data_IF_193422990620
#
_entry.id   IF_193422990620
#
_cell.length_a   1.000
_cell.length_b   1.000
_cell.length_c   1.000
_cell.angle_alpha   90.00
_cell.angle_beta   90.00
_cell.angle_gamma   90.00
#
_symmetry.space_group_name_H-M   'P 1'
#
loop_
_entity.id
_entity.type
_entity.pdbx_description
1 polymer ?
#
# COMPACT_ATOMS: atom_id res chain seq x y z
N UNK A 1 30.70 1.24 -85.34
CA UNK A 1 29.65 1.09 -84.76
C UNK A 1 28.89 2.35 -84.46
N UNK A 2 27.95 2.07 -85.20
CA UNK A 2 26.42 3.15 -84.94
C UNK A 2 25.98 2.39 -83.58
N UNK A 3 25.52 3.47 -82.26
CA UNK A 3 24.46 4.63 -82.99
C UNK A 3 23.40 4.59 -81.27
N UNK A 4 24.00 5.97 -80.84
CA UNK A 4 23.51 7.01 -80.79
C UNK A 4 21.79 7.00 -79.55
N UNK A 5 21.94 7.57 -78.83
CA UNK A 5 20.27 8.33 -78.14
C UNK A 5 20.11 7.44 -76.34
N UNK A 6 19.27 8.19 -75.91
CA UNK A 6 18.28 9.34 -75.86
C UNK A 6 18.30 9.79 -74.53
N UNK A 7 18.45 11.18 -74.06
CA UNK A 7 17.55 11.88 -73.09
C UNK A 7 18.02 11.59 -71.93
N UNK A 8 17.91 13.19 -70.85
CA UNK A 8 16.99 13.74 -70.37
C UNK A 8 15.73 14.07 -69.75
N UNK A 9 15.19 13.76 -68.75
CA UNK A 9 14.16 14.90 -68.42
C UNK A 9 14.08 15.07 -66.90
N UNK A 10 14.01 16.11 -66.55
CA UNK A 10 13.77 16.86 -65.31
C UNK A 10 12.32 17.01 -65.03
N UNK A 11 11.51 16.45 -63.96
CA UNK A 11 10.93 17.84 -63.05
C UNK A 11 10.33 17.18 -61.54
N UNK A 12 10.41 17.86 -60.69
CA UNK A 12 10.27 18.32 -59.73
C UNK A 12 8.57 18.18 -59.24
N UNK A 13 8.37 18.19 -58.36
CA UNK A 13 7.07 17.75 -57.59
C UNK A 13 7.20 17.60 -55.79
N UNK A 14 7.39 18.44 -55.28
CA UNK A 14 6.64 18.83 -53.93
C UNK A 14 5.44 17.62 -53.64
N UNK A 15 5.35 17.88 -51.97
CA UNK A 15 4.52 17.47 -51.07
C UNK A 15 4.82 16.14 -50.41
N UNK A 16 4.24 15.97 -49.13
CA UNK A 16 3.91 16.66 -47.89
C UNK A 16 4.71 15.91 -46.86
N UNK A 17 5.24 16.70 -45.77
CA UNK A 17 5.32 16.80 -44.29
C UNK A 17 4.32 15.94 -43.75
N UNK A 18 4.18 14.92 -43.48
CA UNK A 18 2.91 14.66 -42.11
C UNK A 18 3.54 15.62 -40.56
N UNK A 19 1.81 16.78 -40.87
CA UNK A 19 1.39 17.17 -39.92
C UNK A 19 0.77 16.67 -38.80
N UNK A 20 1.02 16.88 -37.42
CA UNK A 20 -0.05 16.88 -36.64
C UNK A 20 -0.06 15.42 -36.52
N UNK A 21 -0.16 14.27 -34.39
CA UNK A 21 -0.39 15.67 -33.30
C UNK A 21 0.26 16.00 -32.55
N UNK A 22 0.10 17.35 -32.62
CA UNK A 22 0.08 17.83 -30.82
C UNK A 22 -0.56 16.97 -29.66
N UNK A 23 0.47 16.00 -28.98
CA UNK A 23 0.38 15.92 -28.18
C UNK A 23 0.32 17.01 -27.03
N UNK A 24 -0.31 18.15 -26.92
CA UNK A 24 -0.20 19.82 -25.96
C UNK A 24 0.43 19.33 -24.81
N UNK A 25 1.55 19.83 -24.25
CA UNK A 25 2.16 19.32 -22.90
C UNK A 25 1.28 20.12 -21.80
N UNK A 26 -0.01 19.77 -21.90
CA UNK A 26 -1.03 21.28 -20.91
C UNK A 26 -1.50 20.16 -20.04
N UNK A 27 0.42 19.86 -19.08
CA UNK A 27 0.45 19.49 -17.73
C UNK A 27 0.97 20.31 -16.83
N UNK A 28 0.85 21.56 -16.90
CA UNK A 28 1.29 22.97 -16.47
C UNK A 28 0.57 23.59 -16.04
N UNK A 29 -0.94 23.73 -15.69
CA UNK A 29 -2.21 24.47 -14.93
C UNK A 29 -1.45 23.85 -13.64
N UNK A 30 -1.59 25.06 -13.18
CA UNK A 30 -1.27 24.87 -11.79
C UNK A 30 -2.95 25.29 -11.20
N UNK A 31 -3.38 23.88 -10.42
CA UNK A 31 -4.39 23.30 -9.79
C UNK A 31 -4.56 23.92 -8.57
N UNK A 32 -4.62 25.13 -8.11
CA UNK A 32 -5.05 25.85 -7.11
C UNK A 32 -5.74 25.32 -5.93
N UNK A 33 -4.96 24.04 -5.42
CA UNK A 33 -5.23 23.71 -3.97
C UNK A 33 -5.44 24.49 -2.79
N UNK A 34 -6.02 24.38 -2.46
CA UNK A 34 -6.17 25.82 -1.20
C UNK A 34 -4.82 24.60 0.13
N UNK A 35 -3.70 25.59 0.04
CA UNK A 35 -3.18 24.54 1.35
C UNK A 35 -3.52 24.81 2.75
N UNK A 36 -2.89 24.00 3.53
CA UNK A 36 -3.10 23.41 4.74
C UNK A 36 -2.64 24.41 5.08
N UNK A 37 -3.12 25.56 6.08
CA UNK A 37 -2.43 26.22 6.60
C UNK A 37 -1.73 25.62 7.89
N UNK A 38 -2.05 24.56 8.32
CA UNK A 38 -2.13 23.63 9.72
C UNK A 38 -1.93 22.26 9.30
N UNK A 39 -1.10 21.32 9.90
CA UNK A 39 -0.54 20.07 9.62
C UNK A 39 -1.89 19.33 10.52
N UNK A 40 -2.77 19.48 10.28
CA UNK A 40 -4.04 18.72 10.75
C UNK A 40 -4.51 17.73 9.53
N UNK A 41 -4.95 16.19 9.90
CA UNK A 41 -5.19 15.60 9.02
C UNK A 41 -6.65 15.96 8.29
N UNK A 42 -7.11 15.88 7.14
CA UNK A 42 -8.71 15.95 6.45
C UNK A 42 -9.50 15.49 7.12
N UNK A 43 -10.43 16.59 7.66
CA UNK A 43 -11.67 15.95 8.54
C UNK A 43 -12.27 14.57 8.08
N UNK A 44 -12.68 13.45 8.09
CA UNK A 44 -13.47 12.44 8.36
C UNK A 44 -15.01 12.70 8.66
N UNK A 45 -15.46 13.22 7.26
CA UNK A 45 -17.28 13.04 7.80
C UNK A 45 -17.88 11.61 7.95
N UNK A 46 -17.92 11.50 9.32
CA UNK A 46 -18.96 10.05 9.58
C UNK A 46 -19.94 10.39 9.00
N UNK A 47 -20.03 9.46 7.71
CA UNK A 47 -21.39 9.17 7.22
C UNK A 47 -21.67 7.59 6.73
N UNK A 48 -22.63 6.69 7.59
CA UNK A 48 -23.30 5.61 7.38
C UNK A 48 -23.08 5.19 5.74
N UNK A 49 -22.60 4.90 5.29
CA UNK A 49 -22.56 4.40 3.86
C UNK A 49 -23.01 3.38 3.70
N UNK A 50 -23.99 2.48 3.25
CA UNK A 50 -24.58 1.29 3.19
C UNK A 50 -23.84 0.39 2.23
N UNK A 51 -22.35 -0.05 2.40
CA UNK A 51 -21.69 -1.13 2.01
C UNK A 51 -22.99 -2.34 2.42
N UNK A 52 -23.04 -3.26 0.74
CA UNK A 52 -24.28 -4.43 1.47
C UNK A 52 -23.49 -5.56 1.75
N UNK A 53 -23.56 -5.51 3.43
CA UNK A 53 -22.42 -6.31 4.85
C UNK A 53 -23.14 -7.87 4.24
N UNK A 54 -23.55 -8.28 2.73
CA UNK A 54 -24.04 -9.57 2.33
C UNK A 54 -22.82 -10.60 1.90
N UNK A 55 -22.40 -11.36 2.20
CA UNK A 55 -21.32 -12.56 2.03
C UNK A 55 -20.01 -12.24 2.35
N UNK A 56 -19.72 -12.37 3.64
CA UNK A 56 -18.39 -12.85 4.22
C UNK A 56 -18.12 -13.95 4.49
N UNK A 57 -18.00 -15.17 3.18
CA UNK A 57 -18.07 -16.76 3.38
C UNK A 57 -16.78 -17.32 2.97
N UNK A 58 -15.48 -17.33 3.62
CA UNK A 58 -14.25 -17.64 3.60
C UNK A 58 -13.35 -16.89 2.15
N UNK A 59 -13.05 -16.12 2.09
CA UNK A 59 -11.57 -15.74 1.41
C UNK A 59 -10.41 -16.00 1.85
N UNK A 60 -10.54 -16.68 3.12
CA UNK A 60 -9.58 -17.60 4.01
C UNK A 60 -9.31 -18.92 3.05
N UNK A 61 -10.05 -19.44 1.99
CA UNK A 61 -9.59 -20.68 1.34
C UNK A 61 -8.52 -20.86 0.74
N UNK A 62 -8.12 -19.16 0.11
CA UNK A 62 -6.55 -18.97 -0.71
C UNK A 62 -5.75 -19.67 0.35
N UNK A 63 -5.74 -19.59 1.56
CA UNK A 63 -4.33 -19.99 2.30
C UNK A 63 -4.59 -21.12 3.16
N UNK A 64 -5.41 -22.07 2.85
CA UNK A 64 -5.91 -22.99 3.14
C UNK A 64 -5.41 -23.95 2.67
N UNK A 65 -4.62 -24.26 1.04
CA UNK A 65 -4.36 -24.77 0.02
C UNK A 65 -3.06 -25.25 0.45
N UNK A 66 -2.99 -26.43 1.23
CA UNK A 66 -1.36 -26.88 1.32
C UNK A 66 -0.54 -27.65 -0.27
N UNK A 67 -0.83 -28.11 -0.56
CA UNK A 67 -0.36 -28.26 -2.00
C UNK A 67 0.62 -27.24 -2.45
N UNK A 68 -0.10 -26.05 -2.35
CA UNK A 68 0.78 -24.90 -2.77
C UNK A 68 1.46 -23.88 -2.39
N UNK A 69 0.82 -24.17 -1.04
CA UNK A 69 1.90 -23.43 -0.02
C UNK A 69 3.41 -23.15 -0.08
N UNK A 70 3.79 -24.00 -0.32
CA UNK A 70 5.25 -23.67 -0.65
C UNK A 70 6.03 -22.71 -2.00
N UNK A 71 5.51 -23.15 -2.89
CA UNK A 71 5.25 -22.55 -4.10
C UNK A 71 5.04 -20.99 -4.04
N UNK A 72 3.51 -20.65 -3.72
CA UNK A 72 3.00 -19.82 -3.67
C UNK A 72 4.12 -18.95 -2.70
N UNK A 73 4.24 -19.29 -1.90
CA UNK A 73 5.29 -18.43 -0.87
C UNK A 73 6.90 -18.28 -1.32
N UNK A 74 7.52 -19.12 -2.04
CA UNK A 74 8.50 -19.02 -3.41
C UNK A 74 8.53 -17.56 -3.66
N UNK A 75 6.88 -17.64 -5.04
CA UNK A 75 6.79 -16.68 -5.77
C UNK A 75 6.60 -15.59 -5.10
N UNK A 76 5.97 -15.37 -4.18
CA UNK A 76 5.35 -14.07 -3.28
C UNK A 76 6.93 -13.68 -2.72
N UNK A 77 7.65 -14.41 -2.26
CA UNK A 77 9.50 -14.20 -1.71
C UNK A 77 9.93 -13.55 -2.67
N UNK A 78 9.75 -13.93 -3.84
CA UNK A 78 10.65 -13.59 -5.20
C UNK A 78 10.04 -12.13 -5.57
N UNK A 79 8.75 -12.44 -5.65
CA UNK A 79 7.46 -10.52 -6.32
C UNK A 79 7.89 -9.48 -4.91
N UNK A 80 7.89 -9.71 -3.69
CA UNK A 80 8.25 -8.79 -2.84
C UNK A 80 9.59 -8.21 -3.60
N UNK A 81 10.55 -8.82 -4.18
CA UNK A 81 12.09 -8.02 -4.22
C UNK A 81 12.32 -6.96 -5.24
N UNK A 82 11.03 -7.21 -6.50
CA UNK A 82 10.57 -6.02 -7.46
C UNK A 82 10.16 -4.94 -7.20
N UNK A 83 10.52 -3.95 -7.29
CA UNK A 83 10.16 -2.48 -7.26
C UNK A 83 9.65 -2.16 -5.54
N UNK A 84 10.75 -2.01 -4.83
CA UNK A 84 11.01 -2.34 -3.54
C UNK A 84 10.93 -0.41 -3.53
N UNK A 85 9.48 -0.01 -2.90
CA UNK A 85 10.13 1.74 -2.10
C UNK A 85 11.72 1.99 -1.67
N UNK A 86 12.07 3.22 -2.38
CA UNK A 86 13.22 3.65 -1.32
C UNK A 86 13.01 3.98 0.15
N UNK A 87 13.87 3.91 1.18
CA UNK A 87 13.10 4.86 2.00
C UNK A 87 13.39 6.17 1.99
N UNK A 88 14.43 6.85 0.79
CA UNK A 88 15.02 8.22 0.66
C UNK A 88 14.36 8.66 -0.44
N UNK A 89 13.21 9.15 0.06
CA UNK A 89 12.44 10.03 -1.20
C UNK A 89 13.02 11.25 -1.57
N UNK A 90 13.33 11.51 -2.66
CA UNK A 90 13.60 13.06 -2.95
C UNK A 90 12.77 13.80 -3.76
N UNK A 91 11.80 13.90 -2.79
CA UNK A 91 10.68 14.88 -2.88
C UNK A 91 10.33 15.75 -1.84
N UNK A 92 9.46 16.70 -1.87
CA UNK A 92 9.23 17.72 -1.38
C UNK A 92 7.85 17.12 0.07
N UNK A 93 7.85 15.99 -0.14
CA UNK A 93 6.85 15.27 0.68
C UNK A 93 7.78 14.54 2.09
N UNK A 94 7.84 15.15 2.99
CA UNK A 94 8.42 14.40 4.44
C UNK A 94 8.10 13.20 5.02
N UNK A 95 8.77 12.64 5.41
CA UNK A 95 8.13 11.74 6.47
C UNK A 95 7.01 11.71 7.21
N UNK A 96 6.60 12.91 8.09
CA UNK A 96 5.68 13.34 8.81
C UNK A 96 4.56 13.64 8.14
N UNK A 97 4.38 13.86 6.70
CA UNK A 97 3.44 14.48 5.54
C UNK A 97 2.93 13.02 5.13
N UNK A 98 3.50 11.82 5.01
CA UNK A 98 3.45 10.64 4.44
C UNK A 98 2.72 9.83 6.03
N UNK A 99 3.37 10.10 7.23
CA UNK A 99 2.16 9.35 8.53
C UNK A 99 1.13 9.84 8.49
N UNK A 100 0.73 11.57 8.40
CA UNK A 100 -0.30 11.81 8.35
C UNK A 100 -1.20 11.16 7.25
N UNK A 101 -1.18 11.13 6.20
CA UNK A 101 -1.62 10.05 4.74
C UNK A 101 -1.91 8.77 5.54
N UNK A 102 -1.09 7.79 6.00
CA UNK A 102 -1.47 6.73 6.40
C UNK A 102 -2.26 6.43 7.80
N UNK A 103 -1.88 7.61 8.26
CA UNK A 103 -2.98 7.57 9.60
C UNK A 103 -4.42 7.79 8.98
N UNK A 104 -4.73 9.12 8.41
CA UNK A 104 -6.06 8.89 7.70
C UNK A 104 -6.52 7.97 6.79
N UNK A 105 -5.17 7.06 5.93
CA UNK A 105 -5.94 6.05 5.60
C UNK A 105 -6.53 5.20 6.62
N UNK A 106 -6.17 4.74 7.59
CA UNK A 106 -6.37 3.90 8.80
C UNK A 106 -7.85 4.29 8.88
N UNK A 107 -7.76 5.59 9.41
CA UNK A 107 -9.54 5.97 9.52
C UNK A 107 -10.64 5.90 8.34
N UNK A 108 -10.19 5.96 7.27
CA UNK A 108 -11.02 5.74 5.91
C UNK A 108 -11.16 4.47 5.85
N UNK A 109 -10.28 3.40 6.43
CA UNK A 109 -10.48 1.72 5.87
C UNK A 109 -11.54 1.41 7.20
N UNK A 110 -11.40 2.12 8.17
CA UNK A 110 -12.35 1.68 9.83
C UNK A 110 -13.63 2.12 9.01
N UNK A 111 -13.39 3.51 8.52
CA UNK A 111 -15.01 3.90 8.24
C UNK A 111 -15.74 3.34 7.18
N UNK A 112 -15.45 2.99 6.35
CA UNK A 112 -15.59 2.20 4.55
C UNK A 112 -15.97 0.60 4.99
N UNK A 113 -15.15 0.02 6.28
CA UNK A 113 -14.90 -1.18 6.38
C UNK A 113 -14.39 -1.94 5.09
N UNK A 114 -13.55 -1.39 4.82
CA UNK A 114 -12.45 -2.10 3.72
C UNK A 114 -11.57 -3.09 4.58
N UNK A 115 -10.69 -3.81 3.74
CA UNK A 115 -10.14 -4.59 4.15
C UNK A 115 -8.49 -4.76 4.54
N UNK A 116 -7.74 -5.09 5.28
CA UNK A 116 -6.18 -4.59 5.53
C UNK A 116 -6.01 -4.51 4.48
N UNK A 117 -5.67 -5.60 3.74
CA UNK A 117 -4.93 -5.61 2.53
C UNK A 117 -5.10 -4.55 1.47
N UNK A 118 -6.44 -3.74 1.52
CA UNK A 118 -6.52 -2.62 0.84
C UNK A 118 -5.56 -1.82 1.68
N UNK A 119 -5.22 -1.47 2.80
CA UNK A 119 -4.87 -0.12 3.99
C UNK A 119 -3.41 -0.70 2.94
N UNK A 120 -3.08 -1.86 3.14
CA UNK A 120 -1.51 -2.53 2.90
C UNK A 120 -0.84 -2.02 1.37
N UNK A 121 -1.80 -2.36 0.99
CA UNK A 121 -1.64 -2.01 -0.70
C UNK A 121 -2.00 -0.50 -1.01
N UNK A 122 -2.37 -0.10 -0.77
CA UNK A 122 -2.33 1.84 -0.59
C UNK A 122 -1.29 2.18 -0.51
N UNK A 123 -0.69 2.09 1.02
CA UNK A 123 0.39 2.48 1.26
C UNK A 123 1.70 1.82 0.42
N UNK A 124 1.82 0.91 0.29
CA UNK A 124 2.81 0.25 -0.72
C UNK A 124 2.75 1.20 -2.33
N UNK A 125 1.79 1.72 -2.68
CA UNK A 125 1.39 2.14 -3.74
C UNK A 125 2.00 3.45 -3.83
N UNK A 126 1.72 4.40 -2.39
CA UNK A 126 2.43 5.70 -2.25
C UNK A 126 3.72 5.48 -2.33
N UNK A 127 4.24 4.46 -1.52
CA UNK A 127 5.51 4.55 -1.05
C UNK A 127 6.64 4.34 -2.32
N UNK A 128 5.66 3.54 -3.45
CA UNK A 128 6.09 3.72 -4.80
C UNK A 128 6.45 4.71 -5.65
N UNK A 129 5.43 4.94 -5.68
CA UNK A 129 5.40 6.40 -6.27
C UNK A 129 6.18 7.50 -5.89
N UNK A 130 6.02 7.91 -4.63
CA UNK A 130 6.89 8.97 -3.76
C UNK A 130 8.63 8.10 -4.36
N UNK A 131 9.18 6.96 -4.42
CA UNK A 131 10.05 6.72 -5.03
C UNK A 131 10.58 6.60 -6.28
N UNK A 132 10.09 7.49 -7.16
CA UNK A 132 10.06 7.61 -8.55
C UNK A 132 9.73 8.93 -8.78
N UNK A 133 8.48 9.09 -8.41
CA UNK A 133 7.52 10.50 -8.93
C UNK A 133 8.45 11.83 -7.77
N UNK A 134 9.05 12.74 -8.81
CA UNK A 134 8.37 14.14 -7.52
C UNK A 134 7.53 14.81 -7.43
N UNK A 135 6.63 14.28 -6.33
CA UNK A 135 5.39 14.91 -5.79
C UNK A 135 5.27 15.63 -5.02
N UNK A 136 4.57 16.94 -5.47
CA UNK A 136 4.35 18.28 -5.01
C UNK A 136 3.78 17.85 -3.84
N UNK A 137 3.98 18.90 -2.70
CA UNK A 137 3.11 18.58 -1.26
C UNK A 137 1.72 19.12 -1.25
N UNK A 138 1.39 19.93 -2.57
CA UNK A 138 -0.39 20.19 -2.78
C UNK A 138 -0.94 19.46 -3.97
N UNK A 139 -0.10 18.50 -4.16
CA UNK A 139 -0.78 17.02 -4.98
C UNK A 139 -0.37 16.16 -4.26
N UNK A 140 -0.01 15.62 -3.17
CA UNK A 140 0.31 14.51 -2.34
C UNK A 140 -0.99 13.93 -1.72
N UNK A 141 -2.16 14.68 -0.90
CA UNK A 141 -3.65 14.04 -0.98
C UNK A 141 -3.92 13.72 -2.28
N UNK A 142 -4.36 14.24 -3.25
CA UNK A 142 -4.76 13.92 -4.62
C UNK A 142 -3.82 12.04 -5.10
N UNK A 143 -2.75 12.14 -5.05
CA UNK A 143 -2.07 11.28 -5.30
C UNK A 143 -2.42 9.80 -4.37
N UNK A 144 -2.45 10.35 -3.19
CA UNK A 144 -3.09 9.48 -1.95
C UNK A 144 -4.14 8.99 -2.33
N UNK A 145 -5.37 9.78 -2.58
CA UNK A 145 -6.48 9.42 -2.57
C UNK A 145 -6.83 8.23 -3.77
N UNK A 146 -5.82 8.51 -4.64
CA UNK A 146 -6.03 7.93 -6.20
C UNK A 146 -5.14 6.20 -6.17
N UNK A 147 -4.05 6.29 -4.77
CA UNK A 147 -3.87 5.28 -4.28
C UNK A 147 -4.75 4.89 -3.66
N UNK A 148 -5.36 5.00 -2.67
CA UNK A 148 -6.49 4.04 -1.80
C UNK A 148 -7.01 4.01 -2.59
N UNK A 149 -7.90 4.50 -4.12
CA UNK A 149 -9.25 4.10 -4.72
C UNK A 149 -8.69 3.04 -5.55
N UNK A 150 -7.33 3.32 -6.05
CA UNK A 150 -6.62 1.81 -6.41
C UNK A 150 -6.83 0.48 -6.55
N UNK A 151 -6.36 1.09 -5.03
CA UNK A 151 -6.18 -0.86 -3.43
C UNK A 151 -7.64 -1.11 -3.52
N UNK A 152 -8.42 -0.12 -3.74
CA UNK A 152 -9.83 -0.57 -3.29
C UNK A 152 -10.65 -1.12 -4.57
N UNK A 153 -10.41 -0.75 -5.81
CA UNK A 153 -11.02 -1.39 -6.62
C UNK A 153 -9.95 -2.87 -6.76
N UNK A 154 -8.97 -3.24 -7.04
CA UNK A 154 -8.21 -4.36 -6.78
C UNK A 154 -8.42 -5.53 -5.33
N UNK A 155 -8.66 -4.75 -4.07
CA UNK A 155 -9.09 -5.88 -3.19
C UNK A 155 -10.41 -5.93 -2.60
N UNK A 156 -11.63 -5.21 -3.06
CA UNK A 156 -12.40 -5.11 -2.45
C UNK A 156 -13.47 -5.69 -3.70
N UNK A 157 -14.41 -6.71 -2.83
CA UNK A 157 -15.55 -7.30 -4.05
C UNK A 157 -16.31 -5.34 -4.52
N UNK A 158 -16.69 -5.04 -3.41
CA UNK A 158 -17.34 -3.89 -3.92
C UNK A 158 -16.68 -2.48 -3.27
N UNK A 159 -16.18 -2.07 -4.25
CA UNK A 159 -15.24 -0.80 -3.83
C UNK A 159 -15.85 -0.15 -4.05
N UNK A 160 -15.76 1.17 -3.14
CA UNK A 160 -16.77 2.55 -2.97
C UNK A 160 -16.51 2.92 -4.60
N UNK A 161 -17.25 4.16 -4.64
CA UNK A 161 -17.36 4.73 -5.92
C UNK A 161 -16.54 5.92 -6.09
N UNK A 162 -16.39 6.15 -7.11
CA UNK A 162 -15.08 7.41 -7.62
C UNK A 162 -15.52 9.03 -6.52
N UNK A 163 -16.98 8.88 -6.13
CA UNK A 163 -17.55 9.93 -5.79
C UNK A 163 -16.89 10.12 -4.80
N UNK A 164 -17.18 9.15 -4.12
CA UNK A 164 -17.18 8.77 -2.58
C UNK A 164 -15.85 9.44 -2.15
N UNK A 165 -14.85 9.13 -3.02
CA UNK A 165 -13.58 9.56 -2.93
C UNK A 165 -13.12 11.17 -3.05
N UNK A 166 -13.73 11.59 -3.90
CA UNK A 166 -14.28 12.83 -3.43
C UNK A 166 -14.52 13.68 -2.66
N UNK A 167 -16.09 12.71 -1.91
CA UNK A 167 -15.83 13.27 -0.58
C UNK A 167 -15.34 12.99 0.06
N UNK A 168 -14.34 11.75 0.45
CA UNK A 168 -13.52 11.44 1.19
C UNK A 168 -12.81 12.61 1.23
N UNK A 169 -12.14 13.69 0.65
CA UNK A 169 -11.69 14.57 0.59
C UNK A 169 -12.22 15.83 0.50
N UNK A 170 -13.51 16.17 1.48
CA UNK A 170 -14.18 17.07 1.36
C UNK A 170 -14.38 17.78 0.22
N UNK A 171 -14.25 16.96 -0.86
CA UNK A 171 -14.63 18.05 -1.92
C UNK A 171 -13.52 18.58 -2.74
N UNK A 172 -11.76 18.62 -1.85
CA UNK A 172 -11.20 19.25 -2.41
C UNK A 172 -10.46 19.22 -4.23
N UNK A 173 -11.07 17.71 -4.06
CA UNK A 173 -10.66 17.17 -5.44
C UNK A 173 -11.62 16.89 -6.41
N UNK A 174 -11.72 16.90 -7.06
CA UNK A 174 -13.51 16.73 -8.12
C UNK A 174 -13.59 14.85 -9.05
N UNK A 175 -14.24 14.35 -8.68
CA UNK A 175 -14.09 13.38 -9.47
C UNK A 175 -13.18 12.89 -11.18
N UNK A 176 -13.34 14.08 -11.97
CA UNK A 176 -12.23 14.16 -13.31
C UNK A 176 -11.08 14.40 -12.57
N UNK A 177 -10.74 14.91 -11.49
CA UNK A 177 -9.33 15.00 -11.17
C UNK A 177 -9.22 13.42 -10.77
N UNK A 178 -9.62 13.36 -9.74
CA UNK A 178 -9.68 11.89 -8.88
C UNK A 178 -9.10 10.84 -10.20
N UNK A 179 -10.05 10.23 -11.13
CA UNK A 179 -10.12 9.91 -12.48
C UNK A 179 -8.55 10.08 -13.24
N UNK A 180 -8.00 11.26 -13.16
CA UNK A 180 -7.07 11.53 -14.12
C UNK A 180 -6.03 11.28 -13.42
N UNK A 181 -5.74 11.13 -12.13
CA UNK A 181 -4.79 11.14 -11.18
C UNK A 181 -4.85 9.75 -11.24
N UNK A 182 -5.74 8.74 -10.80
CA UNK A 182 -5.62 7.27 -11.42
C UNK A 182 -4.86 6.50 -12.66
N UNK A 183 -5.42 7.51 -13.76
CA UNK A 183 -5.11 6.42 -14.91
C UNK A 183 -3.44 7.45 -15.50
N UNK A 184 -2.76 8.30 -14.80
CA UNK A 184 -1.45 8.37 -14.69
C UNK A 184 -0.78 8.04 -13.66
N UNK A 185 -1.36 7.43 -12.28
CA UNK A 185 -0.50 6.53 -11.23
C UNK A 185 -0.52 5.25 -11.73
N UNK A 186 -1.61 4.97 -12.32
CA UNK A 186 -1.70 3.30 -13.22
C UNK A 186 -0.52 3.44 -14.69
N UNK A 187 -0.58 4.52 -14.77
CA UNK A 187 0.61 4.17 -16.53
C UNK A 187 2.26 4.33 -15.58
N UNK A 188 2.07 4.99 -14.98
CA UNK A 188 3.70 5.32 -14.01
C UNK A 188 4.13 3.87 -13.35
N UNK A 189 3.18 2.91 -12.85
CA UNK A 189 3.23 1.90 -12.48
C UNK A 189 3.64 0.88 -13.50
N UNK A 190 3.10 0.92 -14.23
CA UNK A 190 2.89 -0.17 -15.86
C UNK A 190 1.86 -1.34 -15.68
N UNK A 191 0.94 -0.93 -14.52
CA UNK A 191 -0.05 -1.12 -14.42
C UNK A 191 0.10 -2.56 -13.15
N UNK A 192 1.66 -2.71 -12.71
CA UNK A 192 1.91 -3.65 -11.49
C UNK A 192 1.55 -3.45 -10.43
N UNK A 193 0.28 -2.77 -9.89
CA UNK A 193 0.35 -3.13 -8.37
C UNK A 193 0.00 -3.38 -7.93
N UNK A 194 0.06 -4.88 -7.28
CA UNK A 194 -0.30 -6.18 -6.63
C UNK A 194 1.22 -6.60 -5.91
N UNK A 195 1.91 -5.44 -5.39
CA UNK A 195 2.89 -6.57 -4.63
C UNK A 195 3.17 -7.06 -3.24
N UNK A 196 3.52 -8.27 -3.15
CA UNK A 196 2.86 -9.00 -1.48
C UNK A 196 3.70 -7.20 -0.53
N UNK A 197 2.30 -7.35 0.16
CA UNK A 197 2.72 -6.64 1.32
C UNK A 197 2.71 -7.57 2.71
N UNK A 198 3.19 -6.81 3.80
CA UNK A 198 3.43 -7.70 5.19
C UNK A 198 1.92 -8.06 5.39
N UNK A 199 0.83 -7.21 5.47
CA UNK A 199 -0.62 -7.87 5.94
C UNK A 199 -0.86 -9.35 5.04
N UNK A 200 -0.43 -9.32 3.45
CA UNK A 200 -0.71 -10.68 2.65
C UNK A 200 0.06 -11.83 3.28
N UNK A 201 1.57 -11.55 3.97
CA UNK A 201 2.31 -12.52 4.38
C UNK A 201 1.70 -12.75 6.00
N UNK A 202 1.65 -11.99 6.46
CA UNK A 202 0.69 -12.31 8.06
C UNK A 202 0.13 -13.42 8.21
N UNK A 203 -1.12 -13.12 6.74
CA UNK A 203 -2.35 -13.48 6.97
C UNK A 203 -2.21 -15.07 6.33
N UNK A 204 -1.21 -15.50 5.60
CA UNK A 204 -0.78 -16.77 5.25
C UNK A 204 0.01 -17.42 6.57
N UNK A 205 1.50 -16.97 7.05
CA UNK A 205 1.86 -17.34 8.37
C UNK A 205 0.73 -17.31 9.24
N UNK A 206 -0.16 -16.64 9.53
CA UNK A 206 -0.88 -16.74 10.63
C UNK A 206 -1.65 -18.10 10.58
N UNK A 207 -2.23 -18.30 9.00
CA UNK A 207 -3.16 -19.72 8.67
C UNK A 207 -2.09 -20.77 8.64
N UNK A 208 -1.21 -20.82 8.53
CA UNK A 208 -0.21 -21.83 8.73
C UNK A 208 0.30 -22.45 9.79
N UNK A 209 0.56 -21.23 10.60
CA UNK A 209 0.34 -21.62 12.19
C UNK A 209 -0.83 -22.02 13.46
N UNK A 210 -1.61 -21.91 12.78
CA UNK A 210 -2.90 -21.68 13.10
C UNK A 210 -3.81 -20.85 14.53
N UNK A 211 -2.98 -19.62 14.18
CA UNK A 211 -3.40 -18.57 14.90
C UNK A 211 -4.84 -18.65 15.65
N UNK A 212 -5.17 -18.69 16.63
CA UNK A 212 -6.24 -17.63 17.20
C UNK A 212 -6.89 -16.83 16.84
N UNK A 213 -7.60 -16.44 17.53
CA UNK A 213 -8.46 -14.62 16.92
C UNK A 213 -7.42 -13.63 17.36
N UNK A 214 -7.12 -13.80 18.77
CA UNK A 214 -5.91 -12.86 19.31
C UNK A 214 -5.03 -13.33 19.15
N UNK A 215 -4.25 -14.00 18.40
CA UNK A 215 -2.90 -13.94 17.53
C UNK A 215 -2.98 -13.38 17.01
N UNK A 216 -3.66 -13.80 15.55
CA UNK A 216 -4.52 -12.99 14.73
C UNK A 216 -4.20 -11.37 14.72
N UNK A 217 -4.94 -10.76 15.69
CA UNK A 217 -5.20 -9.41 15.54
C UNK A 217 -3.72 -8.99 16.46
N UNK A 218 -3.19 -9.47 17.49
CA UNK A 218 -1.86 -8.92 17.56
C UNK A 218 -0.81 -8.76 16.73
N UNK A 219 -0.82 -9.83 15.92
CA UNK A 219 0.19 -9.83 14.91
C UNK A 219 -0.62 -8.63 13.52
N UNK A 220 -1.64 -8.44 13.41
CA UNK A 220 -2.29 -8.05 12.01
C UNK A 220 -1.76 -5.95 12.57
N UNK A 221 -2.18 -5.86 14.23
CA UNK A 221 -1.84 -4.75 14.81
C UNK A 221 -0.35 -4.22 14.48
N UNK A 222 0.31 -5.16 15.33
CA UNK A 222 1.94 -4.55 14.53
C UNK A 222 2.62 -5.12 12.99
N UNK A 223 2.16 -5.08 12.25
CA UNK A 223 1.79 -5.14 10.90
C UNK A 223 1.81 -3.79 10.41
N UNK A 224 0.18 -3.44 10.74
CA UNK A 224 -0.27 -2.23 10.41
C UNK A 224 0.67 -0.82 11.68
N UNK A 225 1.19 -1.52 12.48
CA UNK A 225 2.02 -0.39 13.00
C UNK A 225 3.17 0.15 12.08
N UNK A 226 3.84 -0.65 11.81
CA UNK A 226 5.16 -1.05 10.35
C UNK A 226 4.91 0.04 9.85
N UNK A 227 3.39 0.25 8.84
CA UNK A 227 2.96 1.25 8.16
C UNK A 227 3.26 2.83 8.22
N UNK A 228 3.63 3.17 9.58
CA UNK A 228 3.52 4.68 10.00
C UNK A 228 5.00 4.93 10.19
N UNK A 229 6.37 4.28 10.41
CA UNK A 229 7.53 4.37 10.08
C UNK A 229 8.24 3.94 9.10
N UNK A 230 8.59 5.22 8.39
CA UNK A 230 9.24 4.68 6.98
C UNK A 230 10.61 3.77 7.22
N UNK A 231 11.06 3.89 8.37
CA UNK A 231 12.16 3.06 8.61
C UNK A 231 12.21 2.01 8.15
N UNK A 232 10.62 1.21 8.20
CA UNK A 232 10.18 -0.15 7.83
C UNK A 232 10.60 -0.06 6.35
N UNK A 233 10.46 0.38 5.86
CA UNK A 233 10.18 0.41 4.09
C UNK A 233 12.25 -0.25 3.36
N UNK A 234 13.34 -0.53 5.29
CA UNK A 234 14.09 -0.60 4.27
C UNK A 234 14.00 -2.46 4.55
N UNK A 235 12.76 -2.88 5.28
CA UNK A 235 12.76 -4.37 5.69
C UNK A 235 11.85 -4.93 4.13
N UNK A 236 12.06 -6.40 3.96
CA UNK A 236 11.16 -7.03 3.35
C UNK A 236 9.81 -7.35 3.92
N UNK A 237 8.54 -6.88 3.01
CA UNK A 237 7.68 -7.49 3.51
C UNK A 237 7.66 -8.68 4.21
N UNK A 238 7.93 -9.92 3.86
CA UNK A 238 7.96 -11.51 4.78
C UNK A 238 8.57 -10.99 5.70
N UNK A 239 9.84 -10.31 6.12
CA UNK A 239 11.17 -10.18 7.17
C UNK A 239 9.71 -9.50 8.47
N UNK A 240 8.80 -8.58 8.07
CA UNK A 240 7.83 -7.88 9.09
C UNK A 240 6.92 -8.83 9.62
N UNK A 241 6.55 -9.60 8.77
CA UNK A 241 4.92 -10.66 9.08
C UNK A 241 5.64 -11.92 10.12
N UNK A 242 7.01 -11.50 9.84
CA UNK A 242 7.31 -13.30 10.42
C UNK A 242 7.95 -12.49 11.87
N UNK A 243 8.45 -11.52 12.10
CA UNK A 243 8.80 -10.77 13.15
C UNK A 243 7.57 -10.37 13.55
N UNK A 244 6.44 -9.93 13.26
CA UNK A 244 4.83 -9.88 14.03
C UNK A 244 4.31 -11.36 14.44
N UNK A 245 4.57 -11.87 13.73
CA UNK A 245 3.86 -13.60 14.18
C UNK A 245 4.98 -13.92 15.06
N UNK A 246 6.31 -14.12 15.15
CA UNK A 246 7.43 -14.29 16.27
C UNK A 246 6.58 -13.77 17.70
N UNK A 247 6.43 -12.28 17.51
CA UNK A 247 6.01 -11.55 19.17
C UNK A 247 4.76 -12.25 19.36
N UNK A 248 3.84 -12.08 18.24
CA UNK A 248 2.40 -12.73 18.73
C UNK A 248 2.39 -14.02 19.33
N UNK A 249 3.01 -15.21 18.76
CA UNK A 249 3.38 -16.22 19.74
C UNK A 249 3.94 -16.00 20.85
N UNK A 250 4.86 -15.48 21.35
CA UNK A 250 5.41 -15.20 22.53
C UNK A 250 4.51 -14.81 23.56
N UNK A 251 3.98 -13.75 23.01
CA UNK A 251 3.01 -12.73 23.89
C UNK A 251 1.96 -13.83 24.36
N UNK A 252 1.70 -14.77 23.73
CA UNK A 252 0.33 -15.45 24.01
C UNK A 252 1.17 -17.57 24.68
N UNK A 253 2.42 -16.71 25.06
CA UNK A 253 2.84 -18.56 25.29
C UNK A 253 3.39 -19.95 24.54
N UNK A 254 3.64 -19.49 23.43
CA UNK A 254 3.83 -19.98 22.24
C UNK A 254 5.29 -20.13 21.53
N UNK A 255 5.83 -21.04 20.99
CA UNK A 255 6.60 -21.41 20.30
C UNK A 255 6.81 -20.26 19.48
N UNK A 256 8.38 -19.21 19.68
CA UNK A 256 8.28 -17.96 18.99
C UNK A 256 8.48 -18.23 17.40
N UNK A 257 9.14 -19.01 16.89
CA UNK A 257 9.16 -18.65 15.38
C UNK A 257 9.45 -20.80 14.98
N UNK A 258 8.37 -21.45 15.14
CA UNK A 258 8.12 -23.23 14.69
C UNK A 258 8.93 -23.38 13.51
N UNK A 259 10.00 -24.51 14.10
CA UNK A 259 10.62 -25.49 12.77
C UNK A 259 9.88 -25.35 11.76
N UNK A 260 8.56 -26.02 11.60
CA UNK A 260 7.60 -26.10 10.28
C UNK A 260 7.85 -24.73 9.17
N UNK A 261 7.95 -23.57 10.06
CA UNK A 261 7.84 -21.80 9.22
C UNK A 261 9.25 -22.44 8.55
N UNK A 262 10.81 -22.55 9.15
CA UNK A 262 11.60 -22.80 8.73
C UNK A 262 11.72 -23.47 7.23
N UNK A 263 10.94 -24.37 7.48
CA UNK A 263 11.16 -25.28 6.51
C UNK A 263 10.13 -25.04 5.37
N UNK A 264 9.18 -24.37 5.75
CA UNK A 264 7.79 -24.00 4.58
C UNK A 264 8.49 -22.53 3.81
N UNK A 265 8.83 -22.13 4.52
CA UNK A 265 9.27 -20.67 3.79
C UNK A 265 11.00 -20.18 3.94
N UNK A 266 11.69 -20.93 4.38
CA UNK A 266 13.54 -20.53 4.36
C UNK A 266 13.62 -19.80 5.21
N UNK A 267 12.35 -18.73 6.25
CA UNK A 267 12.86 -17.87 7.36
C UNK A 267 13.52 -17.85 8.28
N UNK A 268 14.81 -17.93 8.59
CA UNK A 268 15.15 -18.09 9.66
C UNK A 268 15.33 -16.70 10.86
N UNK A 269 15.02 -17.23 12.60
CA UNK A 269 15.00 -15.94 13.18
C UNK A 269 16.25 -14.67 13.41
N UNK A 270 17.16 -15.23 12.52
CA UNK A 270 18.19 -14.68 12.81
C UNK A 270 18.20 -13.41 11.71
N UNK A 271 17.24 -13.71 10.27
CA UNK A 271 16.28 -12.86 9.14
C UNK A 271 16.15 -11.46 9.32
N UNK A 272 15.00 -11.71 10.60
CA UNK A 272 14.04 -10.95 11.19
C UNK A 272 14.41 -10.25 12.53
N UNK A 273 15.67 -10.41 13.02
CA UNK A 273 15.76 -10.04 14.55
C UNK A 273 15.35 -8.79 14.95
N UNK A 274 16.09 -8.16 13.71
CA UNK A 274 16.23 -6.43 13.82
C UNK A 274 14.95 -6.03 13.99
N UNK A 275 13.96 -6.66 12.73
CA UNK A 275 12.34 -6.19 12.38
C UNK A 275 11.94 -6.07 13.78
N UNK A 276 12.18 -7.24 14.79
CA UNK A 276 11.60 -7.57 15.82
C UNK A 276 11.98 -6.91 16.90
N UNK A 277 13.31 -6.36 17.11
CA UNK A 277 13.25 -5.35 18.14
C UNK A 277 12.51 -3.80 17.64
N UNK A 278 12.81 -3.30 16.32
CA UNK A 278 12.33 -2.23 15.97
C UNK A 278 10.33 -2.27 16.06
N UNK A 279 9.72 -3.49 15.52
CA UNK A 279 8.51 -3.60 15.73
C UNK A 279 8.24 -3.33 17.57
N UNK A 280 8.73 -3.98 18.40
CA UNK A 280 8.53 -4.41 19.98
C UNK A 280 8.75 -2.71 20.36
N UNK A 281 9.82 -2.25 19.82
CA UNK A 281 10.13 -0.49 19.88
C UNK A 281 8.60 0.02 19.70
N UNK A 282 7.96 0.29 18.46
CA UNK A 282 7.12 0.88 17.71
C UNK A 282 5.74 -0.10 18.81
N UNK A 283 5.45 -0.92 19.20
CA UNK A 283 4.37 -1.32 20.21
C UNK A 283 4.34 -0.62 21.82
N UNK A 284 5.47 -0.56 22.38
CA UNK A 284 5.46 -0.09 23.52
C UNK A 284 5.27 1.96 23.55
N UNK A 285 5.82 1.90 22.27
CA UNK A 285 6.32 3.76 22.12
C UNK A 285 4.68 4.04 21.26
N UNK A 286 3.84 3.30 20.95
CA UNK A 286 2.74 3.49 19.67
C UNK A 286 1.80 4.53 21.28
N UNK A 287 1.32 3.91 22.06
CA UNK A 287 0.44 5.15 23.18
C UNK A 287 0.80 6.41 23.09
N UNK A 288 2.20 6.78 22.82
CA UNK A 288 2.77 7.59 23.12
C UNK A 288 3.21 8.31 21.72
N UNK A 289 2.32 8.43 20.32
CA UNK A 289 2.80 8.85 19.21
C UNK A 289 1.98 9.47 18.82
N UNK A 290 1.93 10.60 17.83
CA UNK A 290 1.09 11.80 17.66
C UNK A 290 -0.19 11.52 16.65
N UNK A 291 0.41 10.19 15.91
CA UNK A 291 -0.57 10.27 15.16
C UNK A 291 -1.20 8.37 15.71
N UNK A 292 -2.53 8.06 16.27
CA UNK A 292 -2.97 6.84 16.71
C UNK A 292 -4.02 6.54 16.58
N UNK A 293 -4.27 6.58 15.01
CA UNK A 293 -5.53 5.96 14.24
C UNK A 293 -5.52 4.24 14.91
N UNK A 294 -4.36 4.00 14.00
CA UNK A 294 -4.33 2.32 14.59
C UNK A 294 -4.08 1.69 15.69
N UNK A 295 -3.79 2.64 16.55
CA UNK A 295 -3.19 2.04 18.16
C UNK A 295 -4.61 2.14 18.71
N UNK A 296 -5.45 3.51 18.40
CA UNK A 296 -7.01 3.24 18.68
C UNK A 296 -7.52 2.26 18.55
N UNK A 297 -7.52 2.07 17.05
CA UNK A 297 -8.19 0.91 16.24
C UNK A 297 -8.28 -0.62 17.09
N UNK A 298 -7.04 -0.44 17.95
CA UNK A 298 -6.55 -1.83 18.20
C UNK A 298 -6.86 -2.37 19.91
N UNK A 299 -7.57 -0.71 20.30
CA UNK A 299 -7.97 -0.51 21.27
C UNK A 299 -9.64 -0.96 21.86
N UNK A 300 -10.00 -0.82 20.83
CA UNK A 300 -11.24 -1.60 21.04
C UNK A 300 -11.45 -2.85 21.25
N UNK A 301 -12.83 -3.42 21.90
CA UNK A 301 -13.35 -4.47 22.05
C UNK A 301 -13.37 -5.65 21.06
N UNK A 302 -13.81 -5.46 20.03
CA UNK A 302 -14.19 -6.11 18.38
C UNK A 302 -12.44 -6.35 18.01
N UNK A 303 -11.69 -5.49 18.21
CA UNK A 303 -10.32 -5.91 18.38
C UNK A 303 -9.56 -6.66 19.51
N UNK A 304 -10.05 -7.29 21.02
CA UNK A 304 -9.65 -7.85 21.63
C UNK A 304 -8.85 -7.16 22.42
N UNK A 305 -8.73 -5.81 22.28
CA UNK A 305 -7.70 -4.51 22.90
C UNK A 305 -6.19 -4.98 22.81
N UNK A 306 -5.66 -5.78 21.73
CA UNK A 306 -4.51 -6.34 22.04
C UNK A 306 -3.66 -4.99 21.64
N UNK A 307 -3.50 -3.98 21.39
CA UNK A 307 -2.77 -3.21 21.83
C UNK A 307 -2.66 -2.75 23.25
N UNK A 308 -3.39 -3.27 24.12
CA UNK A 308 -3.24 -3.13 25.67
C UNK A 308 -2.79 -3.56 26.29
N UNK A 309 -2.49 -5.07 25.96
CA UNK A 309 -1.64 -6.11 26.05
C UNK A 309 0.03 -5.78 26.41
N UNK A 310 0.37 -6.19 27.40
CA UNK A 310 1.86 -6.19 27.94
C UNK A 310 2.78 -6.99 26.86
N UNK A 311 3.67 -6.37 26.15
CA UNK A 311 4.44 -6.84 25.35
C UNK A 311 5.61 -7.74 26.12
N UNK A 312 5.79 -8.47 25.01
CA UNK A 312 6.83 -9.70 25.96
C UNK A 312 8.25 -9.16 26.40
N UNK A 313 8.53 -9.76 27.26
CA UNK A 313 10.00 -9.35 28.15
C UNK A 313 11.13 -10.33 27.23
N UNK A 314 11.83 -10.10 26.44
CA UNK A 314 13.28 -10.87 26.16
C UNK A 314 14.42 -10.85 27.36
#
# INVERSE_FOLDING_TARGET
>A
MQVMQTRHDSFSRVSESPKDSDASSDFTTPVHASLFPDSSPPPVLKRDMIIRKNFEKDDESMFSCEEYFSDIIKYMMHRQMKNRPSPNYQNQVTEEMRTILIDWFNEIVMEYSLKQETLHLACSLVDRVLSFLDVDKSQFQLVGTSCLMIAAKYEEVFAPETKEFSVITDKTYGVDEILRMEKFLLAQLNFDVSLPTAAWFAASFGKRMKFNEKMTKTMRYLVDLSLLDVHFLRYRPSDIAAAAACFANVQLGKEAWPKEMVEDTGIHTEHFIDVLKDLHHMYITAPTLDYKSIFNKYCKTDEMEVALLFAPTY
#
